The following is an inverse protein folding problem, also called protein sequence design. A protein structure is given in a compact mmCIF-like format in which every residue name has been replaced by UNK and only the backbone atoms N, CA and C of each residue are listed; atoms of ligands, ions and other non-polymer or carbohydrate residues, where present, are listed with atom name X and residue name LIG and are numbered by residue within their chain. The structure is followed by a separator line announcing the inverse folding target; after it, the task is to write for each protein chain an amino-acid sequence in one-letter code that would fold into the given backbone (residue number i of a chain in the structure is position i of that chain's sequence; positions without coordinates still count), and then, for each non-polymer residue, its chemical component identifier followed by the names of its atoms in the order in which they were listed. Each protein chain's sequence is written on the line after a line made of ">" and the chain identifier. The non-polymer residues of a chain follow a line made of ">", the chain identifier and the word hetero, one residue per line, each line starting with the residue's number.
data_IF_423868725369
#
_entry.id   IF_423868725369
#
_cell.length_a   1.000
_cell.length_b   1.000
_cell.length_c   1.000
_cell.angle_alpha   90.00
_cell.angle_beta   90.00
_cell.angle_gamma   90.00
#
_symmetry.space_group_name_H-M   'P 1'
#
loop_
_entity.id
_entity.type
_entity.pdbx_description
1 polymer ?
#
# COMPACT_ATOMS: atom_id res chain seq x y z
N UNK A 1 21.96 -16.90 8.71
CA UNK A 1 20.72 -15.69 9.30
C UNK A 1 21.20 -14.66 8.61
N UNK A 2 20.96 -13.57 8.11
CA UNK A 2 21.10 -11.73 7.39
C UNK A 2 19.97 -10.75 8.11
N UNK A 3 21.46 -10.37 9.20
CA UNK A 3 20.67 -9.03 9.54
C UNK A 3 20.00 -7.77 8.61
N UNK A 4 19.11 -7.33 8.95
CA UNK A 4 18.01 -6.52 7.83
C UNK A 4 17.46 -5.56 8.51
N UNK A 5 16.77 -4.25 7.83
CA UNK A 5 15.79 -3.41 8.29
C UNK A 5 14.63 -3.52 7.41
N UNK A 6 13.91 -3.47 8.26
CA UNK A 6 12.39 -3.40 7.34
C UNK A 6 12.52 -2.63 6.18
N UNK A 7 13.04 -1.61 5.83
CA UNK A 7 13.28 -0.67 4.60
C UNK A 7 14.64 -1.50 3.49
N UNK A 8 15.78 -2.02 4.19
CA UNK A 8 16.34 -2.81 3.27
C UNK A 8 15.62 -4.12 2.90
N UNK A 9 14.63 -4.89 3.47
CA UNK A 9 14.05 -6.39 3.32
C UNK A 9 12.76 -5.74 2.21
N UNK A 10 12.04 -4.72 2.13
CA UNK A 10 10.91 -4.23 1.30
C UNK A 10 11.97 -3.76 -0.28
N UNK A 11 13.12 -3.51 -0.14
CA UNK A 11 14.29 -3.79 -1.24
C UNK A 11 14.43 -4.97 -1.90
N UNK A 12 15.25 -5.68 -0.91
CA UNK A 12 14.62 -6.88 -1.43
C UNK A 12 13.87 -8.15 -1.51
N UNK A 13 12.88 -7.88 -1.17
CA UNK A 13 11.44 -8.39 -1.75
C UNK A 13 11.03 -7.92 -2.76
N UNK A 14 11.26 -6.10 -3.47
CA UNK A 14 11.03 -5.90 -4.66
C UNK A 14 11.86 -6.67 -5.51
N UNK A 15 13.18 -6.43 -5.47
CA UNK A 15 14.17 -7.11 -6.17
C UNK A 15 13.64 -8.76 -6.63
N UNK A 16 13.33 -9.76 -5.38
CA UNK A 16 12.82 -10.95 -5.61
C UNK A 16 11.50 -11.19 -6.44
N UNK A 17 10.15 -10.15 -6.37
CA UNK A 17 9.40 -10.07 -7.17
C UNK A 17 9.65 -9.71 -8.55
N UNK A 18 10.17 -8.56 -9.13
CA UNK A 18 11.07 -8.73 -10.48
C UNK A 18 12.10 -9.71 -10.95
N UNK A 19 12.62 -10.30 -10.33
CA UNK A 19 13.73 -11.76 -10.97
C UNK A 19 12.64 -12.73 -11.23
N UNK A 20 11.32 -12.83 -9.72
CA UNK A 20 10.21 -13.78 -10.12
C UNK A 20 9.53 -13.86 -11.85
N UNK A 21 8.79 -12.32 -11.87
CA UNK A 21 8.34 -11.60 -13.13
C UNK A 21 9.45 -12.14 -14.14
N UNK A 22 10.41 -11.83 -14.01
CA UNK A 22 11.29 -12.37 -15.43
C UNK A 22 11.34 -13.69 -15.81
N UNK A 23 11.32 -14.57 -14.67
CA UNK A 23 11.17 -16.02 -14.97
C UNK A 23 9.30 -16.64 -15.45
N UNK A 24 8.61 -16.21 -14.80
CA UNK A 24 7.41 -16.00 -15.13
C UNK A 24 7.21 -15.73 -16.80
N UNK A 25 7.97 -14.58 -16.83
CA UNK A 25 7.61 -14.08 -18.98
C UNK A 25 8.86 -15.51 -19.66
N UNK A 26 9.45 -16.06 -19.18
CA UNK A 26 10.27 -16.81 -19.93
C UNK A 26 9.66 -17.92 -20.05
N UNK A 27 8.42 -18.23 -19.49
CA UNK A 27 7.45 -19.43 -19.11
C UNK A 27 6.68 -18.91 -20.55
N UNK A 28 5.94 -17.76 -19.85
CA UNK A 28 4.70 -17.45 -21.14
C UNK A 28 5.45 -17.72 -22.32
N UNK A 29 6.45 -16.85 -22.58
CA UNK A 29 7.03 -16.91 -24.10
C UNK A 29 7.38 -18.21 -24.45
N UNK A 30 8.05 -19.02 -23.99
CA UNK A 30 8.87 -20.13 -24.28
C UNK A 30 7.96 -21.27 -24.08
N UNK A 31 6.61 -21.27 -23.09
CA UNK A 31 6.15 -22.94 -23.56
C UNK A 31 5.54 -23.12 -25.02
N UNK A 32 5.46 -22.64 -25.64
CA UNK A 32 4.82 -22.64 -27.04
C UNK A 32 5.81 -22.05 -27.85
N UNK A 33 5.90 -22.91 -29.11
CA UNK A 33 6.61 -22.29 -30.58
C UNK A 33 5.21 -22.64 -31.60
N UNK A 34 5.99 -22.10 -32.71
CA UNK A 34 5.02 -21.97 -33.90
C UNK A 34 5.98 -22.90 -34.88
N UNK A 35 5.77 -23.71 -35.83
CA UNK A 35 6.55 -24.05 -36.80
C UNK A 35 5.86 -24.49 -38.12
N UNK A 36 6.47 -24.14 -39.34
CA UNK A 36 5.46 -24.59 -40.46
C UNK A 36 5.77 -26.49 -40.93
N UNK A 37 5.25 -27.17 -41.90
CA UNK A 37 5.24 -28.21 -41.49
C UNK A 37 6.84 -28.43 -42.66
N UNK A 38 7.06 -27.55 -42.97
CA UNK A 38 8.49 -27.59 -44.05
C UNK A 38 9.61 -27.03 -43.73
N UNK A 39 9.61 -26.47 -42.30
CA UNK A 39 10.53 -25.43 -41.86
C UNK A 39 10.99 -26.15 -40.83
N UNK A 40 12.02 -25.93 -40.45
CA UNK A 40 13.55 -25.81 -39.52
C UNK A 40 12.52 -25.06 -37.82
N UNK A 41 12.06 -26.03 -37.42
CA UNK A 41 11.88 -25.07 -36.16
C UNK A 41 12.78 -24.35 -35.05
N UNK A 42 12.03 -22.61 -35.16
CA UNK A 42 12.99 -22.18 -34.26
C UNK A 42 12.63 -22.58 -32.80
N UNK A 43 13.56 -22.82 -31.65
CA UNK A 43 12.41 -23.88 -30.39
C UNK A 43 13.06 -22.30 -29.43
N UNK A 44 12.48 -22.09 -28.90
CA UNK A 44 12.72 -20.68 -27.46
C UNK A 44 13.66 -21.84 -26.42
N UNK A 45 14.83 -21.38 -26.06
CA UNK A 45 15.46 -22.04 -25.20
C UNK A 45 14.76 -21.70 -23.93
N UNK A 46 13.95 -22.61 -23.56
CA UNK A 46 13.04 -22.68 -22.30
C UNK A 46 13.01 -24.09 -21.93
N UNK A 47 13.42 -24.05 -20.71
CA UNK A 47 13.66 -25.52 -19.71
C UNK A 47 12.81 -24.96 -18.60
N UNK A 48 11.65 -25.85 -18.78
CA UNK A 48 10.29 -25.84 -17.52
C UNK A 48 10.84 -25.84 -16.21
N UNK A 49 12.24 -27.14 -16.39
CA UNK A 49 12.90 -27.59 -14.68
C UNK A 49 13.16 -27.04 -14.03
N UNK A 50 14.11 -26.07 -14.72
CA UNK A 50 15.05 -25.12 -14.45
C UNK A 50 14.53 -23.87 -14.09
N UNK A 51 13.32 -23.21 -14.74
CA UNK A 51 12.33 -21.90 -14.54
C UNK A 51 11.55 -22.48 -13.36
N UNK A 52 10.91 -23.60 -13.43
CA UNK A 52 10.05 -23.36 -12.15
C UNK A 52 10.70 -23.92 -10.88
N UNK A 53 11.64 -24.58 -11.00
CA UNK A 53 12.34 -24.45 -9.96
C UNK A 53 13.15 -23.25 -9.28
N UNK A 54 13.30 -22.37 -10.58
CA UNK A 54 14.03 -20.43 -9.83
C UNK A 54 12.69 -20.13 -9.42
N UNK A 55 11.37 -19.95 -9.65
CA UNK A 55 10.70 -19.59 -9.12
C UNK A 55 10.29 -20.11 -7.79
N UNK A 56 10.32 -21.27 -7.70
CA UNK A 56 10.24 -21.78 -6.14
C UNK A 56 10.57 -21.36 -5.48
N UNK A 57 12.34 -21.71 -5.80
CA UNK A 57 13.41 -21.13 -4.61
C UNK A 57 12.86 -19.06 -4.13
N UNK A 58 12.58 -18.71 -5.11
CA UNK A 58 12.10 -17.29 -5.08
C UNK A 58 10.84 -17.12 -4.25
N UNK A 59 10.15 -17.69 -4.54
CA UNK A 59 8.67 -17.95 -3.47
C UNK A 59 9.43 -18.26 -2.28
N UNK A 60 10.19 -19.12 -1.61
CA UNK A 60 10.32 -19.78 -0.36
C UNK A 60 11.12 -18.31 0.36
N UNK A 61 11.79 -17.33 -0.65
CA UNK A 61 12.65 -16.25 0.06
C UNK A 61 11.91 -15.48 0.15
N UNK A 62 11.26 -15.12 -0.59
CA UNK A 62 10.14 -13.99 -0.55
C UNK A 62 9.05 -14.40 1.09
N UNK A 63 8.89 -15.62 1.13
CA UNK A 63 7.78 -15.99 2.06
C UNK A 63 8.15 -15.90 3.28
N UNK A 64 9.75 -16.32 3.79
CA UNK A 64 10.45 -15.85 4.60
C UNK A 64 10.67 -14.77 5.07
N UNK A 65 11.35 -13.57 4.38
CA UNK A 65 11.20 -12.39 4.74
C UNK A 65 9.85 -11.64 4.90
N UNK A 66 8.96 -11.79 3.86
CA UNK A 66 7.37 -11.40 5.03
C UNK A 66 6.87 -11.79 5.97
N UNK A 67 7.60 -13.18 6.32
CA UNK A 67 7.02 -14.01 7.59
C UNK A 67 7.99 -12.93 8.85
N UNK A 68 9.37 -12.99 8.74
CA UNK A 68 10.29 -12.01 9.67
C UNK A 68 9.63 -10.30 9.32
N UNK A 69 9.03 -9.78 8.54
CA UNK A 69 8.71 -8.47 8.78
C UNK A 69 7.36 -8.67 9.47
N UNK A 70 6.24 -9.55 8.93
CA UNK A 70 5.24 -10.01 10.28
C UNK A 70 5.34 -9.75 11.80
N UNK A 71 6.42 -10.68 11.78
CA UNK A 71 6.57 -11.01 13.21
C UNK A 71 6.96 -9.54 13.95
N UNK A 72 8.00 -9.22 13.34
CA UNK A 72 8.53 -8.13 13.55
C UNK A 72 7.54 -6.77 13.83
N UNK A 73 6.79 -6.17 13.19
CA UNK A 73 5.61 -5.49 13.41
C UNK A 73 4.56 -5.92 14.01
N UNK A 74 4.52 -7.11 14.32
CA UNK A 74 3.77 -7.72 15.54
C UNK A 74 4.14 -7.68 16.94
N UNK A 75 5.04 -7.62 17.06
CA UNK A 75 6.00 -8.03 18.65
C UNK A 75 6.79 -6.72 19.00
N UNK A 76 7.25 -6.22 18.06
CA UNK A 76 7.90 -4.95 18.66
C UNK A 76 7.09 -3.30 18.46
N UNK A 77 7.39 -2.39 19.76
CA UNK A 77 6.26 -1.46 20.07
C UNK A 77 7.34 -0.53 19.71
N UNK A 78 6.66 0.96 19.25
CA UNK A 78 7.38 2.15 19.19
C UNK A 78 6.73 3.33 19.95
N UNK A 79 7.06 4.13 20.42
CA UNK A 79 6.74 5.33 20.75
C UNK A 79 6.11 6.48 19.76
N UNK A 80 4.77 6.39 19.82
CA UNK A 80 4.05 7.51 19.63
C UNK A 80 3.16 8.49 20.27
N UNK A 81 4.14 9.84 20.39
CA UNK A 81 3.81 10.86 21.59
C UNK A 81 3.77 9.78 22.74
N UNK A 82 2.68 9.72 23.79
CA UNK A 82 2.71 9.52 25.08
C UNK A 82 2.34 7.90 25.10
N UNK A 83 2.34 7.27 24.08
CA UNK A 83 1.93 5.66 24.16
C UNK A 83 2.45 4.57 23.12
N UNK A 84 2.87 3.45 24.08
CA UNK A 84 3.20 2.86 22.88
C UNK A 84 2.71 1.88 22.17
N UNK A 85 3.09 1.74 21.08
CA UNK A 85 1.74 1.23 19.70
C UNK A 85 2.60 -0.03 18.94
N UNK A 86 2.41 -1.24 19.00
CA UNK A 86 3.16 -2.13 17.76
C UNK A 86 3.23 -1.43 16.26
N UNK A 87 3.99 -1.97 15.75
CA UNK A 87 4.03 -1.58 14.30
C UNK A 87 2.64 -1.47 13.34
N UNK A 88 2.07 -2.95 13.11
CA UNK A 88 0.78 -3.24 12.72
C UNK A 88 -0.42 -2.39 13.14
N UNK A 89 -0.49 -2.38 14.42
CA UNK A 89 -1.55 -1.11 15.00
C UNK A 89 -1.20 0.04 14.59
N UNK A 90 -0.22 0.63 15.03
CA UNK A 90 -0.04 1.75 14.18
C UNK A 90 -0.09 2.22 12.42
N UNK A 91 -0.11 1.23 11.56
CA UNK A 91 -0.49 0.93 10.37
C UNK A 91 -1.76 1.02 10.14
N UNK A 92 -2.71 0.27 10.87
CA UNK A 92 -3.98 -0.11 11.09
C UNK A 92 -4.64 1.24 11.45
N UNK A 93 -4.09 2.16 12.35
CA UNK A 93 -4.85 3.09 13.01
C UNK A 93 -4.55 4.70 12.00
N UNK A 94 -3.38 4.12 11.57
CA UNK A 94 -2.91 5.48 10.14
C UNK A 94 -3.81 5.17 8.97
N UNK A 95 -4.15 4.15 8.65
CA UNK A 95 -5.27 3.66 7.53
C UNK A 95 -6.95 4.16 7.94
N UNK A 96 -6.95 3.78 9.27
CA UNK A 96 -8.48 4.36 9.52
C UNK A 96 -8.43 5.95 9.46
N UNK A 97 -7.04 6.63 10.25
CA UNK A 97 -7.05 7.82 10.24
C UNK A 97 -7.15 8.62 8.76
N UNK A 98 -6.45 8.52 7.77
CA UNK A 98 -6.15 8.42 6.60
C UNK A 98 -7.92 8.87 5.97
N UNK A 99 -8.78 7.52 6.14
CA UNK A 99 -10.34 7.56 5.71
C UNK A 99 -10.92 9.37 6.41
N UNK A 100 -10.32 8.85 7.61
CA UNK A 100 -11.71 9.83 8.06
C UNK A 100 -10.67 11.92 7.77
N UNK A 101 -9.69 11.88 7.63
CA UNK A 101 -8.62 12.78 7.55
C UNK A 101 -9.33 13.31 6.08
N UNK A 102 -10.00 12.04 4.53
CA UNK A 102 -10.20 12.79 3.53
C UNK A 102 -11.74 13.59 3.37
N UNK A 103 -12.86 12.37 4.73
CA UNK A 103 -14.13 13.29 4.69
C UNK A 103 -13.95 14.57 5.44
N UNK A 104 -13.28 14.67 6.59
CA UNK A 104 -12.99 15.82 6.99
C UNK A 104 -12.48 17.12 5.83
N UNK A 105 -11.39 16.70 5.38
CA UNK A 105 -11.51 17.33 3.98
C UNK A 105 -12.14 18.37 3.30
N UNK A 106 -13.24 17.47 2.84
CA UNK A 106 -14.13 17.61 1.55
C UNK A 106 -15.12 18.66 2.57
N UNK A 107 -15.02 17.91 4.36
CA UNK A 107 -16.39 19.13 5.11
C UNK A 107 -15.91 20.46 5.17
N UNK A 108 -14.35 20.64 5.63
CA UNK A 108 -14.08 21.72 5.84
C UNK A 108 -13.38 22.23 4.62
N UNK A 109 -13.67 22.34 3.50
CA UNK A 109 -14.16 23.18 2.42
C UNK A 109 -15.45 23.44 1.59
N UNK A 110 -16.26 23.09 2.30
CA UNK A 110 -17.53 23.37 1.79
C UNK A 110 -18.33 24.80 2.23
N UNK A 111 -18.81 25.62 1.74
CA UNK A 111 -19.61 26.54 1.96
C UNK A 111 -20.30 26.65 2.77
N UNK A 112 -20.98 27.52 3.85
CA UNK A 112 -22.01 27.16 4.88
C UNK A 112 -23.40 26.99 4.41
N UNK A 113 -23.42 28.02 2.75
CA UNK A 113 -24.73 27.94 2.32
C UNK A 113 -24.36 27.80 0.30
N UNK A 114 -24.52 27.01 -0.26
CA UNK A 114 -24.61 26.52 -1.67
C UNK A 114 -25.61 26.99 -2.01
N UNK A 115 -26.01 27.56 -3.25
CA UNK A 115 -27.48 27.09 -4.05
C UNK A 115 -27.30 26.13 -4.99
N UNK A 116 -28.73 25.10 -4.66
CA UNK A 116 -28.65 24.19 -5.11
C UNK A 116 -28.84 24.11 -6.54
N UNK A 117 -28.29 22.76 -7.14
CA UNK A 117 -28.31 23.12 -8.87
C UNK A 117 -29.02 22.07 -9.69
N UNK A 118 -30.38 22.57 -9.69
CA UNK A 118 -30.94 21.66 -10.25
C UNK A 118 -30.93 21.08 -11.85
N UNK A 119 -30.90 19.87 -12.24
CA UNK A 119 -30.87 19.34 -13.27
C UNK A 119 -31.75 19.93 -14.32
N UNK A 120 -31.42 20.16 -15.52
CA UNK A 120 -32.77 20.65 -16.55
C UNK A 120 -33.85 20.16 -16.49
N UNK A 121 -34.09 19.03 -16.37
CA UNK A 121 -35.72 18.60 -15.73
C UNK A 121 -36.33 19.16 -14.69
N UNK A 122 -35.59 19.80 -13.71
CA UNK A 122 -36.54 20.79 -12.34
C UNK A 122 -36.37 22.20 -12.60
N UNK A 123 -35.76 22.83 -13.59
CA UNK A 123 -35.59 24.33 -13.84
C UNK A 123 -37.35 24.73 -13.50
N UNK A 124 -38.19 24.24 -13.78
CA UNK A 124 -39.33 24.86 -13.49
C UNK A 124 -40.01 25.12 -11.83
N UNK A 125 -39.10 24.69 -11.08
CA UNK A 125 -39.47 25.19 -9.06
C UNK A 125 -39.44 26.71 -9.26
N UNK A 126 -40.70 27.34 -8.87
CA UNK A 126 -41.07 28.57 -8.61
C UNK A 126 -39.57 29.05 -7.89
N UNK A 127 -39.18 29.13 -6.37
CA UNK A 127 -37.73 29.10 -5.58
C UNK A 127 -36.91 28.52 -5.13
N UNK A 128 -35.57 29.12 -5.37
CA UNK A 128 -34.70 28.44 -5.07
C UNK A 128 -34.00 27.83 -4.07
N UNK A 129 -33.65 26.72 -4.30
CA UNK A 129 -33.31 25.60 -2.77
C UNK A 129 -31.44 26.04 -3.00
N UNK A 130 -30.74 25.66 -1.58
CA UNK A 130 -29.92 25.86 -0.64
C UNK A 130 -29.73 25.00 -0.17
N UNK A 131 -28.55 24.11 -0.49
CA UNK A 131 -28.07 23.68 0.52
C UNK A 131 -27.63 24.20 1.99
N UNK A 132 -27.59 23.56 2.71
CA UNK A 132 -26.45 24.09 4.32
C UNK A 132 -25.64 22.93 4.68
N UNK A 133 -24.58 23.30 5.46
CA UNK A 133 -23.78 22.66 6.18
C UNK A 133 -24.87 22.25 7.70
N UNK A 134 -24.24 21.22 7.83
CA UNK A 134 -25.13 20.89 9.28
C UNK A 134 -24.22 20.49 10.76
N UNK A 135 -23.13 20.86 10.13
CA UNK A 135 -22.09 20.91 11.36
C UNK A 135 -20.99 22.53 11.41
N UNK A 136 -20.45 22.58 12.57
CA UNK A 136 -19.42 23.16 12.65
C UNK A 136 -18.29 23.11 11.68
N UNK A 137 -18.24 24.20 10.81
CA UNK A 137 -16.39 24.44 10.21
C UNK A 137 -15.37 24.42 10.89
N UNK A 138 -15.47 25.03 12.56
CA UNK A 138 -14.50 25.67 13.04
C UNK A 138 -14.19 24.13 13.59
N UNK A 139 -14.89 23.41 14.48
CA UNK A 139 -14.70 22.36 15.13
C UNK A 139 -13.94 21.03 14.26
N UNK A 140 -14.67 20.90 12.45
CA UNK A 140 -14.14 19.97 11.64
C UNK A 140 -12.77 20.33 11.41
N UNK A 141 -12.11 21.82 11.30
CA UNK A 141 -11.18 22.42 11.14
C UNK A 141 -9.91 21.92 12.28
N UNK A 142 -10.39 21.88 13.41
CA UNK A 142 -9.65 21.32 14.37
C UNK A 142 -9.47 19.93 14.70
N UNK A 143 -10.57 19.63 14.26
CA UNK A 143 -10.14 17.80 14.17
C UNK A 143 -9.50 17.38 12.93
N UNK A 144 -9.38 18.29 11.73
CA UNK A 144 -8.62 17.59 10.48
C UNK A 144 -7.18 17.95 10.90
N UNK A 145 -6.48 19.18 11.42
CA UNK A 145 -5.50 19.45 11.90
C UNK A 145 -5.02 18.56 12.66
N UNK A 146 -6.09 18.14 13.83
CA UNK A 146 -5.38 17.06 14.94
C UNK A 146 -5.19 15.63 14.70
N UNK A 147 -6.21 15.31 13.45
CA UNK A 147 -5.88 13.81 12.45
C UNK A 147 -4.44 13.94 11.85
N UNK A 148 -4.45 15.33 11.26
CA UNK A 148 -3.02 15.40 10.22
C UNK A 148 -1.63 15.70 11.33
N UNK A 149 -1.58 16.00 12.36
CA UNK A 149 -0.38 15.76 13.04
C UNK A 149 0.04 14.45 13.29
N UNK A 150 -1.54 14.11 14.14
CA UNK A 150 -1.24 12.20 14.76
C UNK A 150 -0.73 11.67 13.49
N UNK A 151 -1.48 11.33 12.50
CA UNK A 151 -0.26 10.94 11.19
C UNK A 151 1.16 11.24 11.03
N UNK A 152 0.77 12.27 11.01
CA UNK A 152 2.51 12.79 11.00
C UNK A 152 3.31 12.14 11.75
N UNK A 153 3.34 12.06 13.08
CA UNK A 153 4.12 11.98 14.09
C UNK A 153 3.60 10.42 13.74
N UNK A 154 2.79 9.10 13.34
CA UNK A 154 2.81 8.08 13.71
C UNK A 154 3.90 7.66 12.12
N UNK A 155 3.94 8.63 10.97
CA UNK A 155 4.74 8.20 10.24
C UNK A 155 6.39 8.51 10.14
N UNK A 156 6.15 9.48 10.90
CA UNK A 156 7.85 9.86 11.71
C UNK A 156 8.49 8.81 12.47
N UNK A 157 7.72 8.07 13.32
CA UNK A 157 7.94 7.18 13.98
C UNK A 157 8.00 5.90 12.98
N UNK A 158 7.44 5.47 12.50
CA UNK A 158 7.66 4.61 11.76
C UNK A 158 8.69 4.28 10.65
N UNK A 159 8.71 5.54 10.21
CA UNK A 159 10.11 6.03 9.15
C UNK A 159 11.99 5.40 9.54
N UNK A 160 11.84 6.17 11.33
CA UNK A 160 12.78 5.98 11.92
C UNK A 160 13.23 4.42 12.27
N UNK A 161 11.78 3.87 12.51
CA UNK A 161 11.90 2.03 13.17
C UNK A 161 12.36 1.86 12.14
N UNK A 162 12.29 1.86 10.58
CA UNK A 162 11.58 0.70 9.38
C UNK A 162 13.36 0.80 8.95
N UNK A 163 14.04 2.52 9.14
CA UNK A 163 15.62 2.21 9.23
C UNK A 163 16.70 1.82 9.61
N UNK A 164 16.59 1.74 11.07
CA UNK A 164 16.94 1.74 12.02
C UNK A 164 17.10 0.20 12.54
N UNK A 165 15.70 -0.14 13.21
CA UNK A 165 15.89 -1.53 13.99
C UNK A 165 16.20 -3.18 12.58
N UNK A 166 17.09 -3.39 13.20
CA UNK A 166 17.64 -4.74 12.58
C UNK A 166 16.87 -5.83 13.06
N UNK A 167 16.70 -6.95 12.10
CA UNK A 167 16.43 -8.12 12.77
C UNK A 167 16.92 -9.30 11.90
N UNK A 168 17.29 -10.39 12.35
CA UNK A 168 17.47 -11.49 11.97
C UNK A 168 16.47 -12.27 10.74
N UNK A 169 16.77 -12.72 9.23
CA UNK A 169 15.81 -13.36 8.06
C UNK A 169 16.61 -14.59 8.05
N UNK A 170 16.07 -15.48 7.96
CA UNK A 170 16.17 -16.79 7.74
C UNK A 170 16.42 -16.79 6.32
N UNK A 171 17.64 -16.17 5.20
CA UNK A 171 17.88 -16.77 3.88
C UNK A 171 18.47 -18.08 3.52
#
# INVERSE_FOLDING_TARGET
>A
MAKMTSAYANKVLKKLNDDKNYYLNMEEEGQVYVAAVDEEPVVPDYDYEVVSSKIAEIDEKIVKIKHAINVVNATNKIAVGDSDMTVDSILVRMAQLNKRKMVLDKMRKRQEKTREKYGYLNARKAAPEYQYINYDLKLVGKEYERIDSEIASMQIALDKFNQTFEFDVEC
#
